data_IF_112471224513
#
_entry.id   IF_112471224513
#
_cell.length_a   1.000
_cell.length_b   1.000
_cell.length_c   1.000
_cell.angle_alpha   90.00
_cell.angle_beta   90.00
_cell.angle_gamma   90.00
#
_symmetry.space_group_name_H-M   'P 1'
#
loop_
_entity.id
_entity.type
_entity.pdbx_description
1 polymer ?
#
# COMPACT_ATOMS: atom_id res chain seq x y z
N UNK A 1 44.81 -17.55 39.06
CA UNK A 1 45.34 -16.88 37.81
C UNK A 1 45.34 -17.37 36.49
N UNK A 2 45.70 -16.76 35.53
CA UNK A 2 45.67 -16.74 34.17
C UNK A 2 46.45 -15.98 33.34
N UNK A 3 47.14 -16.60 32.51
CA UNK A 3 47.89 -15.67 31.41
C UNK A 3 47.29 -15.44 30.68
N UNK A 4 46.95 -14.42 30.39
CA UNK A 4 46.22 -13.10 28.77
C UNK A 4 47.26 -12.90 28.45
N UNK A 5 47.15 -12.81 26.51
CA UNK A 5 47.85 -11.88 25.29
C UNK A 5 47.05 -10.74 25.51
N UNK A 6 47.12 -9.32 26.06
CA UNK A 6 46.51 -8.00 25.28
C UNK A 6 46.72 -8.00 23.99
N UNK A 7 47.60 -8.42 23.20
CA UNK A 7 47.65 -8.19 21.51
C UNK A 7 46.73 -8.50 21.23
N UNK A 8 45.81 -9.61 21.81
CA UNK A 8 44.76 -10.16 21.36
C UNK A 8 43.05 -9.42 21.24
N UNK A 9 43.22 -8.70 21.98
CA UNK A 9 42.06 -8.04 22.93
C UNK A 9 42.20 -6.67 23.10
N UNK A 10 43.08 -6.12 22.64
CA UNK A 10 43.47 -4.50 22.37
C UNK A 10 44.14 -3.77 21.41
N UNK A 11 43.63 -3.58 20.27
CA UNK A 11 44.31 -2.73 19.06
C UNK A 11 45.21 -2.08 19.14
N UNK A 12 45.62 -1.97 20.51
CA UNK A 12 46.88 -0.52 20.48
C UNK A 12 48.10 -1.23 20.65
N UNK A 13 47.92 -2.63 21.10
CA UNK A 13 49.39 -3.44 21.23
C UNK A 13 49.59 -4.26 20.39
N UNK A 14 50.29 -3.41 19.70
CA UNK A 14 51.67 -3.84 18.68
C UNK A 14 52.39 -5.61 18.50
N UNK A 15 52.44 -5.81 20.01
CA UNK A 15 53.62 -6.56 20.44
C UNK A 15 52.89 -8.02 21.15
N UNK A 16 53.31 -8.76 21.15
CA UNK A 16 52.71 -10.11 22.28
C UNK A 16 53.33 -9.39 23.98
N UNK A 17 52.62 -9.29 24.57
CA UNK A 17 52.79 -8.65 25.95
C UNK A 17 51.34 -9.64 26.87
N UNK A 18 52.33 -10.64 27.43
CA UNK A 18 51.75 -11.50 28.58
C UNK A 18 51.41 -11.03 29.83
N UNK A 19 50.02 -11.27 30.21
CA UNK A 19 50.12 -10.39 31.36
C UNK A 19 49.22 -11.63 32.49
N UNK A 20 49.70 -11.44 33.67
CA UNK A 20 48.73 -12.83 34.15
C UNK A 20 47.65 -11.80 35.62
N UNK A 21 46.26 -12.49 35.06
CA UNK A 21 44.99 -12.10 35.81
C UNK A 21 44.56 -12.74 36.27
N UNK A 22 44.01 -12.00 37.59
CA UNK A 22 43.21 -13.02 38.78
C UNK A 22 42.01 -13.46 38.03
N UNK A 23 41.69 -14.61 38.77
CA UNK A 23 40.25 -16.00 37.56
C UNK A 23 39.23 -14.99 37.78
N UNK A 24 38.84 -14.06 38.70
CA UNK A 24 37.36 -12.89 38.86
C UNK A 24 37.48 -11.90 37.98
N UNK A 25 39.10 -11.51 37.52
CA UNK A 25 39.05 -10.61 36.17
C UNK A 25 38.74 -11.25 34.82
N UNK A 26 39.55 -12.39 34.97
CA UNK A 26 39.54 -13.12 33.78
C UNK A 26 37.57 -13.77 33.36
N UNK A 27 37.13 -14.08 34.51
CA UNK A 27 35.83 -14.12 34.37
C UNK A 27 34.81 -13.49 34.28
N UNK A 28 34.93 -11.99 34.47
CA UNK A 28 34.52 -10.66 34.23
C UNK A 28 34.59 -10.86 32.74
N UNK A 29 35.83 -10.77 31.78
CA UNK A 29 36.43 -10.48 30.96
C UNK A 29 34.91 -11.60 30.19
N UNK A 30 34.96 -13.19 30.28
CA UNK A 30 34.29 -14.05 29.63
C UNK A 30 32.99 -13.83 29.91
N UNK A 31 32.63 -13.17 30.75
CA UNK A 31 30.74 -12.60 30.88
C UNK A 31 30.89 -11.69 29.73
N UNK A 32 31.47 -10.55 29.97
CA UNK A 32 31.79 -9.26 28.55
C UNK A 32 31.62 -10.07 27.34
N UNK A 33 32.50 -11.16 26.64
CA UNK A 33 32.21 -11.56 25.71
C UNK A 33 31.09 -12.25 25.01
N UNK A 34 30.46 -12.73 26.27
CA UNK A 34 28.85 -13.97 26.36
C UNK A 34 28.11 -12.97 26.07
N UNK A 35 27.89 -11.88 26.42
CA UNK A 35 26.78 -10.68 26.69
C UNK A 35 27.15 -10.04 25.06
N UNK A 36 28.62 -9.79 24.28
CA UNK A 36 28.57 -9.12 23.24
C UNK A 36 27.53 -9.91 22.13
N UNK A 37 28.69 -11.21 22.28
CA UNK A 37 27.73 -12.75 21.39
C UNK A 37 26.44 -12.88 21.49
N UNK A 38 25.19 -12.51 22.85
CA UNK A 38 23.75 -12.81 23.04
C UNK A 38 23.65 -10.89 22.28
N UNK A 39 24.31 -10.28 22.23
CA UNK A 39 23.48 -8.84 21.99
C UNK A 39 23.39 -9.37 20.04
N UNK A 40 24.70 -9.26 19.89
CA UNK A 40 24.98 -9.31 18.16
C UNK A 40 23.65 -10.47 17.77
N UNK A 41 23.51 -11.46 18.29
CA UNK A 41 22.52 -12.78 17.94
C UNK A 41 21.14 -12.29 17.90
N UNK A 42 20.61 -11.88 18.80
CA UNK A 42 19.46 -10.53 19.10
C UNK A 42 19.16 -9.78 18.14
N UNK A 43 20.67 -8.92 17.62
CA UNK A 43 20.58 -7.84 17.03
C UNK A 43 19.97 -8.85 15.18
N UNK A 44 20.82 -9.91 15.26
CA UNK A 44 20.61 -10.74 13.40
C UNK A 44 19.23 -11.21 13.51
N UNK A 45 18.91 -11.86 14.63
CA UNK A 45 18.17 -12.61 14.89
C UNK A 45 16.31 -11.55 14.55
N UNK A 46 16.33 -10.59 15.49
CA UNK A 46 15.25 -9.66 15.08
C UNK A 46 15.91 -8.54 13.73
N UNK A 47 16.45 -8.87 13.30
CA UNK A 47 17.01 -7.94 12.03
C UNK A 47 17.41 -6.34 12.31
N UNK A 48 17.56 -6.16 13.75
CA UNK A 48 17.36 -4.79 14.04
C UNK A 48 18.80 -4.23 14.23
N UNK A 49 18.76 -3.71 12.95
CA UNK A 49 20.37 -3.52 12.65
C UNK A 49 21.17 -2.10 12.62
N UNK A 50 19.56 -1.43 12.72
CA UNK A 50 19.57 0.51 12.98
C UNK A 50 18.36 0.81 14.66
N UNK A 51 19.42 1.31 15.33
CA UNK A 51 18.31 1.59 16.34
C UNK A 51 17.36 3.14 15.79
N UNK A 52 16.23 3.70 16.40
CA UNK A 52 15.49 4.92 15.97
C UNK A 52 16.30 5.91 16.06
N UNK A 53 17.00 5.83 17.42
CA UNK A 53 17.78 7.01 16.86
C UNK A 53 19.48 7.17 15.79
N UNK A 54 19.47 5.87 15.24
CA UNK A 54 20.44 6.15 14.55
C UNK A 54 20.54 6.96 13.12
N UNK A 55 19.14 7.57 13.01
CA UNK A 55 19.05 8.52 11.81
C UNK A 55 17.82 9.45 12.08
N UNK A 56 17.80 10.60 12.34
CA UNK A 56 16.63 11.55 12.53
C UNK A 56 15.31 11.58 11.45
N UNK A 57 15.59 10.97 10.09
CA UNK A 57 14.41 10.71 9.55
C UNK A 57 13.93 9.33 9.50
N UNK A 58 14.81 8.16 10.37
CA UNK A 58 14.64 6.95 10.61
C UNK A 58 12.60 6.85 11.25
N UNK A 59 12.67 7.64 12.04
CA UNK A 59 11.24 8.07 13.00
C UNK A 59 10.56 8.20 12.10
N UNK A 60 10.52 9.34 11.26
CA UNK A 60 9.43 10.10 10.44
C UNK A 60 9.17 8.90 9.15
N UNK A 61 10.13 8.19 8.64
CA UNK A 61 9.72 7.17 7.98
C UNK A 61 9.05 5.59 8.16
N UNK A 62 9.45 5.14 9.72
CA UNK A 62 8.56 4.77 10.30
C UNK A 62 6.96 5.10 11.03
N UNK A 63 6.59 6.22 10.68
CA UNK A 63 5.31 6.45 11.54
C UNK A 63 4.41 6.40 9.68
N UNK A 64 2.89 6.25 10.14
CA UNK A 64 2.03 6.56 9.33
C UNK A 64 1.62 8.20 9.24
N UNK A 65 1.98 9.03 8.34
CA UNK A 65 1.46 10.24 8.32
C UNK A 65 0.50 10.34 7.72
N UNK A 66 -0.42 11.18 8.55
CA UNK A 66 -1.95 11.88 8.04
C UNK A 66 -1.91 12.39 6.53
N UNK A 67 -2.81 12.87 6.05
CA UNK A 67 -2.81 13.10 4.25
C UNK A 67 -2.77 14.29 4.48
N UNK A 68 -1.89 14.29 3.37
CA UNK A 68 -1.33 15.69 2.93
C UNK A 68 -2.78 17.07 2.93
N UNK A 69 -2.24 18.37 2.88
CA UNK A 69 -3.55 19.61 2.59
C UNK A 69 -3.79 19.05 1.43
N UNK A 70 -2.30 18.72 0.37
CA UNK A 70 -2.74 18.87 -0.83
C UNK A 70 -3.38 17.34 -1.23
N UNK A 71 -3.43 16.32 -0.43
CA UNK A 71 -4.39 15.37 -0.39
C UNK A 71 -6.24 15.31 -0.61
N UNK A 72 -6.00 16.01 0.43
CA UNK A 72 -7.36 16.62 1.11
C UNK A 72 -8.07 17.42 -0.24
N UNK A 73 -7.44 17.92 -0.73
CA UNK A 73 -7.46 18.89 -1.95
C UNK A 73 -7.80 18.43 -3.49
N UNK A 74 -7.53 17.19 -3.64
CA UNK A 74 -7.50 16.77 -4.66
C UNK A 74 -8.41 15.78 -4.78
N UNK A 75 -8.63 15.02 -2.88
CA UNK A 75 -9.86 13.69 -3.05
C UNK A 75 -11.19 15.03 -2.93
N UNK A 76 -11.31 15.95 -2.72
CA UNK A 76 -12.39 16.98 -2.94
C UNK A 76 -12.62 16.96 -4.45
N UNK A 77 -11.54 17.63 -4.90
CA UNK A 77 -11.91 17.87 -6.70
C UNK A 77 -12.64 16.87 -7.32
N UNK A 78 -11.85 15.43 -6.85
CA UNK A 78 -12.55 14.10 -7.61
C UNK A 78 -13.96 13.57 -6.46
N UNK A 79 -14.17 14.08 -5.41
CA UNK A 79 -15.52 14.03 -5.47
C UNK A 79 -16.41 14.63 -5.71
N UNK A 80 -15.76 16.09 -6.06
CA UNK A 80 -16.93 16.94 -6.90
C UNK A 80 -17.32 16.44 -8.38
N UNK A 81 -16.60 16.16 -8.84
CA UNK A 81 -16.26 15.53 -10.26
C UNK A 81 -16.89 13.96 -10.26
N UNK A 82 -17.22 13.76 -9.42
CA UNK A 82 -17.78 12.47 -9.40
C UNK A 82 -19.45 12.32 -9.04
N UNK A 83 -19.15 13.53 -7.85
CA UNK A 83 -21.31 13.88 -7.68
C UNK A 83 -21.38 14.50 -8.93
N UNK A 84 -20.73 15.68 -10.10
CA UNK A 84 -21.39 15.88 -11.29
C UNK A 84 -21.54 14.81 -12.18
N UNK A 85 -20.82 13.75 -12.40
CA UNK A 85 -20.81 13.01 -13.35
C UNK A 85 -22.31 11.88 -12.37
N UNK A 86 -22.46 11.95 -11.36
CA UNK A 86 -23.97 10.94 -10.93
C UNK A 86 -24.85 11.67 -11.33
N UNK A 87 -25.33 13.31 -10.70
CA UNK A 87 -25.95 13.57 -11.34
C UNK A 87 -26.34 13.96 -12.26
N UNK A 88 -25.54 13.92 -13.57
CA UNK A 88 -25.73 13.84 -14.76
C UNK A 88 -25.95 12.27 -15.23
N UNK A 89 -26.47 11.54 -14.59
CA UNK A 89 -27.02 10.08 -14.74
C UNK A 89 -28.03 9.76 -15.18
N UNK A 90 -29.00 10.06 -14.56
CA UNK A 90 -30.54 10.12 -15.12
C UNK A 90 -30.77 11.25 -16.72
N UNK A 91 -29.55 11.97 -16.79
CA UNK A 91 -29.99 12.59 -18.23
C UNK A 91 -29.20 11.94 -19.68
N UNK A 92 -27.89 11.23 -19.07
CA UNK A 92 -27.17 10.44 -19.62
C UNK A 92 -28.58 8.75 -20.12
N UNK A 93 -29.23 8.63 -19.21
CA UNK A 93 -29.77 7.38 -19.78
C UNK A 93 -31.10 7.97 -20.21
N UNK A 94 -31.36 8.79 -20.12
CA UNK A 94 -32.61 9.32 -20.98
C UNK A 94 -32.21 9.77 -22.47
N UNK A 95 -30.88 10.10 -22.99
CA UNK A 95 -30.34 10.04 -24.23
C UNK A 95 -30.20 8.76 -24.97
N UNK A 96 -30.45 7.24 -24.17
CA UNK A 96 -30.15 6.46 -24.84
C UNK A 96 -31.97 5.77 -25.09
N UNK A 97 -32.06 4.76 -26.19
CA UNK A 97 -33.50 4.05 -25.97
C UNK A 97 -33.73 3.89 -24.69
N UNK A 98 -35.55 3.81 -24.87
CA UNK A 98 -35.79 3.20 -23.03
C UNK A 98 -34.91 1.50 -22.92
N UNK A 99 -35.00 1.08 -23.52
CA UNK A 99 -34.91 -0.54 -24.24
C UNK A 99 -33.37 -0.43 -23.65
N UNK A 100 -32.36 0.27 -24.58
CA UNK A 100 -31.11 0.54 -23.65
C UNK A 100 -30.60 0.73 -22.39
N UNK A 101 -31.28 2.04 -21.83
CA UNK A 101 -31.61 2.56 -20.75
C UNK A 101 -31.84 1.23 -19.91
N UNK A 102 -33.20 0.49 -19.62
CA UNK A 102 -33.09 -0.39 -18.98
C UNK A 102 -32.47 -1.57 -19.15
N UNK A 103 -31.87 -2.36 -20.05
CA UNK A 103 -30.87 -2.91 -20.03
C UNK A 103 -29.61 -2.72 -19.77
N UNK A 104 -29.07 -1.29 -19.80
CA UNK A 104 -28.18 -0.85 -19.15
C UNK A 104 -28.28 -1.04 -17.59
N UNK A 105 -29.18 -0.38 -16.80
CA UNK A 105 -29.73 -0.31 -15.70
C UNK A 105 -29.78 -1.83 -14.65
N UNK A 106 -30.08 -2.92 -15.78
CA UNK A 106 -30.43 -3.95 -15.00
C UNK A 106 -28.95 -4.73 -14.77
N UNK A 107 -28.02 -4.60 -15.72
CA UNK A 107 -26.81 -4.80 -15.74
C UNK A 107 -26.18 -4.39 -14.74
N UNK A 108 -25.43 -3.01 -15.24
CA UNK A 108 -24.75 -2.15 -14.13
C UNK A 108 -25.22 -1.56 -12.21
N UNK A 109 -26.46 -1.65 -12.51
CA UNK A 109 -27.09 -1.11 -11.58
C UNK A 109 -27.87 -1.67 -10.31
N UNK A 110 -28.66 -2.45 -11.34
CA UNK A 110 -29.19 -4.12 -10.60
C UNK A 110 -28.57 -5.50 -10.48
N UNK A 111 -27.20 -5.21 -11.05
CA UNK A 111 -26.50 -6.50 -11.17
C UNK A 111 -26.87 -7.64 -11.90
N UNK A 112 -28.08 -7.60 -13.04
CA UNK A 112 -28.53 -9.06 -13.45
C UNK A 112 -27.63 -9.66 -14.22
N UNK A 113 -27.29 -10.47 -14.46
CA UNK A 113 -26.52 -11.07 -15.76
C UNK A 113 -27.42 -10.98 -16.86
N UNK A 114 -26.78 -10.94 -18.30
CA UNK A 114 -27.18 -10.59 -19.38
C UNK A 114 -28.22 -11.36 -19.94
N UNK A 115 -27.53 -13.17 -19.80
CA UNK A 115 -28.63 -14.05 -19.94
C UNK A 115 -29.67 -14.14 -19.01
N UNK A 116 -29.68 -13.82 -17.90
CA UNK A 116 -30.81 -13.72 -17.06
C UNK A 116 -31.76 -12.52 -17.63
N UNK A 117 -31.39 -11.42 -18.27
CA UNK A 117 -31.88 -10.25 -18.80
C UNK A 117 -32.66 -10.99 -20.29
N UNK A 118 -32.27 -11.67 -20.66
CA UNK A 118 -32.00 -12.32 -22.09
C UNK A 118 -33.63 -13.24 -22.52
N UNK A 119 -33.40 -14.44 -20.72
CA UNK A 119 -34.33 -15.20 -20.13
C UNK A 119 -35.88 -14.04 -20.15
N UNK A 120 -35.78 -12.94 -18.67
CA UNK A 120 -36.71 -12.44 -18.63
C UNK A 120 -37.58 -11.38 -20.02
N UNK A 121 -36.63 -11.37 -20.83
CA UNK A 121 -37.29 -10.29 -21.97
C UNK A 121 -37.65 -11.22 -23.24
N UNK A 122 -37.72 -12.30 -23.29
CA UNK A 122 -37.32 -13.29 -23.90
C UNK A 122 -36.53 -13.32 -25.20
N UNK A 123 -35.47 -12.54 -25.34
CA UNK A 123 -34.42 -11.89 -26.28
C UNK A 123 -33.66 -12.94 -26.41
N UNK A 124 -32.93 -12.84 -27.72
CA UNK A 124 -31.64 -13.76 -28.05
C UNK A 124 -30.32 -12.67 -27.04
N UNK A 125 -29.32 -13.44 -26.56
CA UNK A 125 -28.48 -12.65 -25.19
C UNK A 125 -27.52 -11.93 -26.11
N UNK A 126 -27.46 -12.14 -27.93
CA UNK A 126 -26.70 -11.32 -28.17
C UNK A 126 -27.57 -9.75 -28.68
N UNK A 127 -28.64 -9.54 -28.32
CA UNK A 127 -29.42 -8.66 -28.35
C UNK A 127 -29.39 -7.84 -27.74
N UNK A 128 -29.44 -8.29 -25.74
CA UNK A 128 -28.88 -7.63 -25.00
C UNK A 128 -27.46 -6.77 -24.62
N UNK A 129 -26.71 -7.77 -25.18
CA UNK A 129 -24.92 -7.18 -25.62
C UNK A 129 -25.38 -6.20 -26.21
N UNK A 130 -25.33 -6.03 -27.44
CA UNK A 130 -25.57 -5.33 -28.42
C UNK A 130 -26.70 -4.17 -27.76
N UNK A 131 -27.51 -4.32 -27.17
CA UNK A 131 -28.21 -2.58 -27.07
C UNK A 131 -27.39 -2.08 -25.27
N UNK A 132 -26.76 -2.89 -24.77
CA UNK A 132 -25.92 -2.24 -23.25
C UNK A 132 -24.71 -1.53 -24.00
N UNK A 133 -24.08 -2.27 -24.93
CA UNK A 133 -23.05 -1.38 -26.06
C UNK A 133 -23.22 -0.17 -26.76
N UNK A 134 -24.34 0.27 -27.25
CA UNK A 134 -24.70 0.88 -27.82
C UNK A 134 -25.43 2.13 -27.17
N UNK A 135 -26.43 1.47 -25.59
CA UNK A 135 -27.03 2.29 -24.19
C UNK A 135 -25.75 2.74 -24.02
N UNK A 136 -24.60 2.39 -23.66
CA UNK A 136 -23.05 3.17 -23.22
C UNK A 136 -22.41 4.10 -24.28
N UNK A 137 -22.38 3.88 -25.57
CA UNK A 137 -21.70 4.55 -26.33
C UNK A 137 -22.76 5.83 -26.66
N UNK A 138 -24.43 5.97 -26.30
CA UNK A 138 -24.77 6.98 -26.35
C UNK A 138 -24.88 7.54 -24.93
N UNK A 139 -24.81 7.44 -23.74
CA UNK A 139 -24.58 8.05 -22.73
C UNK A 139 -23.32 8.33 -23.20
N UNK A 140 -22.34 7.70 -23.60
CA UNK A 140 -20.74 8.59 -23.20
C UNK A 140 -20.95 10.03 -24.02
N UNK A 141 -22.06 9.77 -25.27
CA UNK A 141 -22.34 11.35 -25.92
C UNK A 141 -22.71 12.20 -25.31
N UNK A 142 -23.61 11.88 -24.66
CA UNK A 142 -24.25 12.65 -23.55
C UNK A 142 -23.64 13.45 -22.79
N UNK A 143 -22.38 12.51 -22.28
CA UNK A 143 -21.28 12.87 -21.04
C UNK A 143 -20.61 13.80 -21.66
N UNK A 144 -19.86 13.40 -23.27
CA UNK A 144 -18.97 14.45 -23.63
C UNK A 144 -19.51 15.78 -23.84
N UNK A 145 -20.95 15.75 -24.45
CA UNK A 145 -21.37 17.32 -24.66
C UNK A 145 -22.18 17.98 -23.15
N UNK A 146 -22.09 16.88 -21.78
CA UNK A 146 -22.14 17.58 -20.43
C UNK A 146 -21.45 18.57 -20.26
N UNK A 147 -20.18 17.74 -20.37
CA UNK A 147 -18.50 17.97 -19.54
C UNK A 147 -17.31 18.13 -21.28
N UNK A 148 -17.55 18.98 -21.60
CA UNK A 148 -16.52 19.48 -22.97
C UNK A 148 -15.55 19.81 -21.65
N UNK A 149 -14.60 19.13 -22.57
CA UNK A 149 -12.51 19.26 -22.16
C UNK A 149 -12.61 20.21 -21.70
N UNK A 150 -12.80 21.63 -20.92
CA UNK A 150 -11.77 22.51 -20.89
C UNK A 150 -10.21 22.00 -21.07
#
# INVERSE_FOLDING_TARGET
MKTINLRWIYTHYRHDEFVEVSDEVWEAMRQAQREMNNYERRKVYHRAWYSLDAYSWTENYALEHGRSPEDILVEREEMTTRLRLIAALPAALAHATPTQARRVHAYYIAGIKQPEISRIEGVHSSKVSVAIRRGLRNMRRCYDGLFQTE
#
